data_IF_460722236790
#
_entry.id   IF_460722236790
#
_cell.length_a   1.000
_cell.length_b   1.000
_cell.length_c   1.000
_cell.angle_alpha   90.00
_cell.angle_beta   90.00
_cell.angle_gamma   90.00
#
_symmetry.space_group_name_H-M   'P 1'
#
loop_
_entity.id
_entity.type
_entity.pdbx_description
1 polymer ?
#
# COMPACT_ATOMS: atom_id res chain seq x y z
N UNK A 1 -50.29 19.80 17.11
CA UNK A 1 -50.59 18.85 18.05
C UNK A 1 -49.21 17.38 18.46
N UNK A 2 -48.56 18.12 19.00
CA UNK A 2 -47.60 17.52 19.56
C UNK A 2 -46.67 16.79 18.75
N UNK A 3 -45.13 17.76 18.05
CA UNK A 3 -43.98 17.55 17.22
C UNK A 3 -43.22 17.88 18.27
N UNK A 4 -42.28 16.64 19.25
CA UNK A 4 -41.57 16.41 19.99
C UNK A 4 -40.40 17.54 19.94
N UNK A 5 -39.44 18.22 20.16
CA UNK A 5 -38.30 18.78 20.28
C UNK A 5 -37.36 17.86 19.28
N UNK A 6 -37.42 16.83 19.84
CA UNK A 6 -36.39 16.00 19.40
C UNK A 6 -36.15 15.38 17.80
N UNK A 7 -37.53 15.70 17.29
CA UNK A 7 -37.75 15.47 15.72
C UNK A 7 -36.95 16.95 14.67
N UNK A 8 -37.20 18.05 15.74
CA UNK A 8 -36.67 19.26 14.77
C UNK A 8 -35.05 18.99 14.92
N UNK A 9 -34.94 18.75 16.06
CA UNK A 9 -32.87 18.49 16.09
C UNK A 9 -32.27 17.76 15.15
N UNK A 10 -33.37 16.20 15.10
CA UNK A 10 -32.69 15.69 13.91
C UNK A 10 -32.76 15.99 12.47
N UNK A 11 -33.98 16.71 12.43
CA UNK A 11 -33.77 17.58 10.62
C UNK A 11 -32.61 18.80 10.59
N UNK A 12 -32.51 19.39 11.37
CA UNK A 12 -30.97 20.29 11.62
C UNK A 12 -30.24 19.81 11.55
N UNK A 13 -29.64 18.53 12.41
CA UNK A 13 -28.33 17.73 12.42
C UNK A 13 -28.72 17.37 10.56
N UNK A 14 -29.39 16.70 10.25
CA UNK A 14 -29.66 16.10 8.54
C UNK A 14 -29.21 17.07 7.98
N UNK A 15 -29.36 18.54 7.93
CA UNK A 15 -29.66 19.85 6.99
C UNK A 15 -28.09 19.89 7.27
N UNK A 16 -27.55 20.42 8.32
CA UNK A 16 -26.24 20.50 8.56
C UNK A 16 -24.98 19.55 8.05
N UNK A 17 -25.26 18.31 8.27
CA UNK A 17 -24.43 17.46 7.79
C UNK A 17 -24.96 17.17 6.16
N UNK A 18 -25.73 17.37 5.40
CA UNK A 18 -25.75 17.38 4.08
C UNK A 18 -25.17 18.35 3.65
N UNK A 19 -25.24 20.00 4.13
CA UNK A 19 -24.43 20.97 3.69
C UNK A 19 -22.64 20.93 4.11
N UNK A 20 -22.83 20.23 5.01
CA UNK A 20 -20.82 19.83 5.45
C UNK A 20 -20.69 18.85 4.38
N UNK A 21 -21.50 17.92 4.01
CA UNK A 21 -21.42 17.03 2.71
C UNK A 21 -20.81 17.66 1.50
N UNK A 22 -22.00 19.11 1.34
CA UNK A 22 -21.80 19.31 -0.29
C UNK A 22 -20.62 20.59 0.08
N UNK A 23 -20.80 21.06 1.35
CA UNK A 23 -19.39 22.23 1.32
C UNK A 23 -17.96 21.64 1.69
N UNK A 24 -17.68 20.23 1.85
CA UNK A 24 -16.34 19.36 1.76
C UNK A 24 -16.14 19.39 0.40
N UNK A 25 -17.07 19.31 -0.43
CA UNK A 25 -16.55 19.28 -1.89
C UNK A 25 -15.86 20.72 -1.98
N UNK A 26 -14.38 20.92 -1.82
CA UNK A 26 -13.83 22.16 -1.77
C UNK A 26 -12.64 21.70 -3.18
N UNK A 27 -13.71 21.46 -4.86
CA UNK A 27 -12.94 22.04 -5.87
C UNK A 27 -12.05 20.57 -6.27
N UNK A 28 -12.41 19.25 -5.89
CA UNK A 28 -11.32 18.57 -6.45
C UNK A 28 -11.70 18.56 -8.13
N UNK A 29 -10.22 18.39 -9.01
CA UNK A 29 -10.14 18.90 -10.51
C UNK A 29 -11.13 17.15 -10.68
N UNK A 30 -12.38 18.00 -11.63
CA UNK A 30 -13.50 17.22 -12.25
C UNK A 30 -12.60 16.98 -13.77
N UNK A 31 -12.88 15.87 -13.94
CA UNK A 31 -12.74 15.27 -15.29
C UNK A 31 -11.66 15.25 -15.93
N UNK A 32 -10.41 15.57 -14.95
CA UNK A 32 -8.90 15.38 -15.54
C UNK A 32 -8.40 16.81 -16.40
N UNK A 33 -9.26 17.82 -16.02
CA UNK A 33 -8.94 19.18 -16.60
C UNK A 33 -8.33 19.73 -15.25
N UNK A 34 -7.83 20.53 -15.78
CA UNK A 34 -6.73 21.29 -14.34
C UNK A 34 -7.63 22.73 -13.75
N UNK A 35 -9.12 22.98 -14.40
CA UNK A 35 -9.88 23.77 -13.81
C UNK A 35 -10.44 23.61 -12.76
N UNK A 36 -9.79 24.35 -11.99
CA UNK A 36 -9.85 24.01 -10.15
C UNK A 36 -8.34 24.50 -9.78
N UNK A 37 -7.24 23.94 -10.42
CA UNK A 37 -5.75 24.15 -10.10
C UNK A 37 -5.17 25.99 -10.11
N UNK A 38 -4.41 25.41 -8.98
CA UNK A 38 -3.52 27.00 -9.12
C UNK A 38 -2.87 26.85 -10.34
N UNK A 39 -2.10 28.22 -10.93
CA UNK A 39 -1.19 28.48 -12.19
C UNK A 39 -0.39 27.25 -12.04
N UNK A 40 0.05 26.61 -12.89
CA UNK A 40 1.59 25.68 -12.81
C UNK A 40 0.95 23.84 -12.36
N UNK A 41 -0.12 24.25 -11.82
CA UNK A 41 -0.50 22.71 -11.86
C UNK A 41 -1.08 22.17 -12.25
N UNK A 42 -1.54 20.30 -12.14
CA UNK A 42 -1.86 19.54 -13.11
C UNK A 42 -2.70 18.79 -12.10
N UNK A 43 -4.11 18.34 -12.95
CA UNK A 43 -5.18 17.67 -12.11
C UNK A 43 -4.66 16.24 -12.73
N UNK A 44 -4.25 15.42 -11.17
CA UNK A 44 -4.51 13.71 -11.21
C UNK A 44 -4.96 13.21 -10.22
N UNK A 45 -6.02 12.30 -10.72
CA UNK A 45 -6.56 11.47 -9.67
C UNK A 45 -7.64 12.61 -8.76
N UNK A 46 -8.04 13.64 -8.86
CA UNK A 46 -9.20 14.08 -8.31
C UNK A 46 -8.00 15.64 -7.04
N UNK A 47 -6.69 15.28 -7.21
CA UNK A 47 -5.99 16.34 -6.82
C UNK A 47 -5.10 17.17 -7.82
N UNK A 48 -4.62 18.06 -7.29
CA UNK A 48 -3.90 19.41 -8.13
C UNK A 48 -2.54 19.34 -7.48
N UNK A 49 -1.49 19.02 -8.74
CA UNK A 49 0.12 18.14 -8.44
C UNK A 49 0.61 19.88 -8.77
N UNK A 50 1.85 20.09 -8.53
CA UNK A 50 2.72 20.73 -9.43
C UNK A 50 3.87 19.99 -10.49
N UNK A 51 3.67 20.82 -11.49
CA UNK A 51 4.34 20.83 -12.36
C UNK A 51 5.67 21.18 -12.33
N UNK A 52 6.95 20.76 -13.01
CA UNK A 52 8.20 20.42 -12.85
C UNK A 52 8.49 20.55 -14.51
N UNK A 53 7.74 20.76 -15.25
CA UNK A 53 8.13 21.14 -16.70
C UNK A 53 7.37 19.61 -17.62
N UNK A 54 7.51 19.48 -18.93
CA UNK A 54 7.34 18.37 -19.67
C UNK A 54 8.25 17.24 -19.10
N UNK A 55 7.90 16.26 -19.81
CA UNK A 55 8.63 14.70 -19.52
C UNK A 55 9.31 14.79 -20.82
N UNK A 56 10.85 14.43 -20.67
CA UNK A 56 11.86 14.60 -21.67
C UNK A 56 11.50 12.66 -21.86
N UNK A 57 10.95 12.50 -23.10
CA UNK A 57 10.86 10.89 -23.70
C UNK A 57 10.45 10.00 -22.26
N UNK A 58 9.48 10.58 -22.00
CA UNK A 58 8.72 9.86 -20.61
C UNK A 58 9.37 9.69 -19.13
N UNK A 59 10.92 10.34 -19.01
CA UNK A 59 11.31 10.61 -17.66
C UNK A 59 11.28 11.98 -17.25
N UNK A 60 11.67 12.00 -16.15
CA UNK A 60 11.74 13.49 -15.44
C UNK A 60 12.85 13.01 -14.54
N UNK A 61 13.49 14.52 -13.96
CA UNK A 61 14.65 14.61 -13.44
C UNK A 61 14.10 14.68 -11.70
N UNK A 62 14.94 14.04 -10.83
CA UNK A 62 14.69 14.18 -9.40
C UNK A 62 13.10 13.49 -8.85
N UNK A 63 13.11 12.05 -9.20
CA UNK A 63 12.12 11.56 -8.11
C UNK A 63 10.82 11.88 -9.26
N UNK A 64 10.55 12.36 -9.81
CA UNK A 64 9.13 12.90 -10.13
C UNK A 64 8.44 11.33 -10.82
N UNK A 65 7.24 11.78 -11.36
CA UNK A 65 6.24 11.04 -12.22
C UNK A 65 6.11 11.56 -13.38
N UNK A 66 6.03 10.94 -14.66
CA UNK A 66 5.57 11.57 -15.60
C UNK A 66 4.27 11.33 -15.80
N UNK A 67 3.26 12.27 -15.86
CA UNK A 67 1.82 11.66 -16.19
C UNK A 67 1.16 12.92 -17.25
N UNK A 68 0.37 12.58 -18.41
CA UNK A 68 0.10 13.06 -19.50
C UNK A 68 0.98 14.25 -19.85
N UNK A 69 2.46 14.08 -20.42
CA UNK A 69 3.51 14.83 -20.88
C UNK A 69 4.09 15.70 -19.61
N UNK A 70 3.59 15.94 -18.57
CA UNK A 70 4.23 17.03 -17.39
C UNK A 70 4.61 15.47 -16.44
N UNK A 71 6.15 16.12 -15.66
CA UNK A 71 6.67 15.65 -14.43
C UNK A 71 5.97 16.13 -13.09
N UNK A 72 5.24 15.33 -12.42
CA UNK A 72 4.31 15.53 -11.12
C UNK A 72 5.30 15.37 -10.15
N UNK A 73 5.32 16.01 -8.61
CA UNK A 73 6.01 15.26 -7.73
C UNK A 73 4.42 14.57 -6.52
N UNK A 74 4.44 13.37 -7.11
CA UNK A 74 3.39 12.65 -5.84
C UNK A 74 3.74 12.45 -4.84
N UNK A 75 4.97 12.70 -4.22
CA UNK A 75 5.36 12.45 -2.91
C UNK A 75 5.03 14.05 -2.05
N UNK A 76 4.43 15.21 -3.17
CA UNK A 76 4.52 16.59 -2.16
C UNK A 76 3.26 16.78 -1.46
N UNK A 77 2.35 16.04 -2.06
CA UNK A 77 0.94 16.17 -1.48
C UNK A 77 0.31 15.23 0.01
N UNK A 78 1.58 14.16 0.15
CA UNK A 78 0.99 13.32 0.84
C UNK A 78 1.64 13.83 2.78
N UNK A 79 2.21 15.20 2.08
CA UNK A 79 2.49 16.21 3.36
C UNK A 79 1.41 17.29 4.08
N UNK A 80 0.53 17.44 3.46
CA UNK A 80 -0.72 18.25 3.68
C UNK A 80 -2.43 17.48 4.03
N UNK A 81 -2.52 16.37 3.60
CA UNK A 81 -3.38 15.33 3.51
C UNK A 81 -3.36 14.59 4.89
N UNK A 82 -2.37 13.86 5.19
CA UNK A 82 -1.74 13.45 6.54
C UNK A 82 -2.00 13.87 7.61
N UNK A 83 -1.72 15.13 7.77
CA UNK A 83 -1.71 15.65 9.42
C UNK A 83 -2.96 16.08 9.92
N UNK A 84 -4.17 16.12 9.10
CA UNK A 84 -4.96 16.27 10.09
C UNK A 84 -6.40 14.94 10.55
N UNK A 85 -5.82 13.99 10.67
CA UNK A 85 -6.04 12.87 11.23
C UNK A 85 -5.40 12.36 12.49
N UNK A 86 -4.42 12.91 13.04
CA UNK A 86 -4.21 12.76 14.28
C UNK A 86 -4.42 13.35 15.48
N UNK A 87 -5.70 12.95 15.48
CA UNK A 87 -5.89 13.23 17.23
C UNK A 87 -7.60 12.18 17.34
N UNK A 88 -7.37 11.21 17.86
CA UNK A 88 -8.36 10.63 19.11
C UNK A 88 -7.11 9.28 19.51
N UNK A 89 -6.29 9.97 20.40
CA UNK A 89 -6.08 9.01 21.77
C UNK A 89 -7.02 7.73 21.88
N UNK A 90 -5.78 6.42 21.50
CA UNK A 90 -6.21 5.82 22.45
C UNK A 90 -4.51 4.80 22.53
N UNK A 91 -3.82 5.01 23.62
CA UNK A 91 -2.53 4.90 24.07
C UNK A 91 -2.97 3.39 24.12
N UNK A 92 -2.48 2.40 24.14
CA UNK A 92 -2.09 1.29 24.12
C UNK A 92 -0.79 0.42 23.84
N UNK A 93 0.36 0.30 24.41
CA UNK A 93 1.74 -0.21 24.12
C UNK A 93 1.79 -1.37 23.56
N UNK A 94 2.53 -1.10 21.84
CA UNK A 94 2.56 -2.20 20.82
C UNK A 94 3.73 -1.69 20.33
N UNK A 95 4.44 -2.64 20.27
CA UNK A 95 6.25 -2.32 19.65
C UNK A 95 6.52 -1.65 18.50
N UNK A 96 7.16 -1.74 17.78
CA UNK A 96 7.63 -0.53 16.21
C UNK A 96 6.92 -1.68 15.21
N UNK A 97 6.24 -0.83 14.58
CA UNK A 97 5.85 -1.76 13.43
C UNK A 97 6.67 -2.37 12.30
N UNK A 98 6.92 -3.23 13.11
CA UNK A 98 7.80 -4.05 12.01
C UNK A 98 7.36 -4.17 10.72
N UNK A 99 8.43 -2.93 9.63
CA UNK A 99 8.16 -2.99 8.49
C UNK A 99 9.79 -2.93 7.49
N UNK A 100 9.90 -3.58 6.37
CA UNK A 100 10.50 -3.80 5.31
C UNK A 100 11.01 -2.00 5.12
N UNK A 101 12.61 -1.58 5.45
CA UNK A 101 13.08 -0.65 5.19
C UNK A 101 13.14 -0.46 3.51
N UNK A 102 12.85 0.73 3.45
CA UNK A 102 12.85 1.23 2.16
C UNK A 102 13.39 2.68 1.66
N UNK A 103 13.60 3.09 0.49
CA UNK A 103 14.69 4.52 0.63
C UNK A 103 13.14 5.16 0.29
N UNK A 104 12.80 6.41 0.48
CA UNK A 104 11.92 7.59 0.63
C UNK A 104 11.42 7.47 -0.74
N UNK A 105 10.28 6.62 -0.78
CA UNK A 105 9.23 6.88 -2.50
C UNK A 105 10.00 5.71 -3.25
N UNK A 106 10.68 4.65 -2.42
CA UNK A 106 10.99 3.45 -3.60
C UNK A 106 10.01 2.41 -3.20
N UNK A 107 9.73 1.18 -3.46
CA UNK A 107 9.36 -0.01 -2.81
C UNK A 107 10.14 -0.54 -2.22
N UNK A 108 9.76 -1.22 -0.99
CA UNK A 108 10.91 -1.77 -0.52
C UNK A 108 11.86 -3.23 -1.48
N UNK A 109 13.28 -3.48 -2.32
CA UNK A 109 13.68 -3.95 -2.39
C UNK A 109 13.87 -5.72 -2.09
N UNK A 110 13.25 -5.40 -0.45
CA UNK A 110 12.94 -6.86 0.32
C UNK A 110 12.41 -8.14 -0.86
N UNK A 111 11.17 -7.43 -0.95
CA UNK A 111 10.57 -8.46 -2.37
C UNK A 111 11.32 -9.07 -2.75
N UNK A 112 12.06 -8.41 -3.78
CA UNK A 112 13.33 -8.95 -4.96
C UNK A 112 14.12 -9.86 -3.99
N UNK A 113 14.64 -9.17 -2.96
CA UNK A 113 15.72 -10.12 -2.14
C UNK A 113 15.26 -11.38 -1.00
N UNK A 114 13.60 -11.45 -1.24
CA UNK A 114 13.58 -12.92 0.17
C UNK A 114 14.15 -14.07 -0.01
N UNK A 115 14.97 -14.17 -1.04
CA UNK A 115 15.83 -15.37 -0.96
C UNK A 115 17.29 -15.17 0.14
N UNK A 116 17.58 -14.12 0.18
CA UNK A 116 18.76 -13.93 0.56
C UNK A 116 18.33 -13.30 2.12
N UNK A 117 16.94 -13.39 2.69
CA UNK A 117 16.55 -13.82 3.99
C UNK A 117 17.38 -15.06 4.94
N UNK A 118 17.35 -16.31 4.16
CA UNK A 118 18.23 -17.43 4.69
C UNK A 118 19.50 -17.29 4.59
N UNK A 119 20.18 -16.52 3.66
CA UNK A 119 21.75 -17.00 3.39
C UNK A 119 22.85 -16.20 4.66
N UNK A 120 23.66 -17.21 4.88
CA UNK A 120 24.25 -16.69 6.50
C UNK A 120 25.32 -15.23 6.12
N UNK A 121 25.59 -14.90 5.19
CA UNK A 121 26.05 -13.99 4.99
C UNK A 121 25.08 -12.60 5.00
N UNK A 122 23.81 -12.80 4.46
CA UNK A 122 22.96 -11.59 4.52
C UNK A 122 22.17 -11.67 5.52
N UNK A 123 21.92 -12.58 6.63
CA UNK A 123 20.99 -12.91 7.54
C UNK A 123 21.01 -11.66 8.55
N UNK A 124 22.19 -10.93 9.18
CA UNK A 124 21.78 -9.66 9.85
C UNK A 124 21.35 -8.78 9.04
N UNK A 125 21.75 -8.21 7.81
CA UNK A 125 21.42 -7.24 7.00
C UNK A 125 19.95 -7.52 6.55
N UNK A 126 19.48 -9.17 6.38
CA UNK A 126 18.00 -9.26 6.26
C UNK A 126 17.04 -8.69 7.36
N UNK A 127 17.49 -9.02 8.52
CA UNK A 127 16.85 -8.93 9.90
C UNK A 127 16.68 -7.70 10.17
N UNK A 128 17.53 -6.53 9.47
CA UNK A 128 17.72 -5.18 9.82
C UNK A 128 16.58 -4.73 9.04
N UNK A 129 16.91 -4.80 8.02
CA UNK A 129 16.35 -4.25 6.31
C UNK A 129 15.23 -4.67 6.03
N UNK A 130 15.07 -5.89 6.59
CA UNK A 130 13.88 -6.73 5.84
C UNK A 130 13.14 -7.77 6.86
N UNK A 131 12.28 -7.12 7.68
CA UNK A 131 12.34 -8.06 9.22
C UNK A 131 11.16 -8.69 8.78
N UNK A 132 10.32 -7.79 7.86
CA UNK A 132 8.73 -8.37 7.51
C UNK A 132 8.91 -9.23 6.69
N UNK A 133 9.95 -9.27 5.56
CA UNK A 133 9.77 -10.01 4.58
C UNK A 133 10.89 -11.59 5.18
N UNK A 134 11.68 -11.24 5.68
CA UNK A 134 11.99 -12.17 5.93
C UNK A 134 11.24 -12.74 7.54
N UNK A 135 10.40 -12.75 8.23
CA UNK A 135 9.58 -12.81 9.36
C UNK A 135 10.37 -12.93 10.46
N UNK A 136 11.68 -12.23 10.67
CA UNK A 136 11.68 -11.87 11.71
C UNK A 136 11.41 -10.48 12.56
N UNK A 137 10.20 -9.88 12.30
CA UNK A 137 9.75 -8.95 13.42
C UNK A 137 9.18 -9.98 14.88
N UNK A 138 9.91 -8.74 16.06
CA UNK A 138 9.53 -9.43 17.41
C UNK A 138 8.27 -9.63 17.46
N UNK A 139 7.60 -10.52 17.98
CA UNK A 139 5.94 -10.28 18.75
C UNK A 139 5.14 -10.70 17.64
N UNK A 140 5.45 -11.10 16.69
CA UNK A 140 4.98 -12.19 15.57
C UNK A 140 5.47 -13.26 15.68
N UNK A 141 4.86 -14.34 16.48
CA UNK A 141 4.61 -15.76 16.63
C UNK A 141 3.42 -15.66 15.52
N UNK A 142 3.82 -15.61 14.02
CA UNK A 142 3.14 -16.07 12.93
C UNK A 142 2.79 -17.46 13.12
N UNK A 143 1.49 -17.57 14.15
CA UNK A 143 0.99 -18.65 14.36
C UNK A 143 -0.10 -18.63 13.19
N UNK A 144 0.27 -19.54 12.43
CA UNK A 144 -0.35 -20.02 11.22
C UNK A 144 -1.42 -19.45 11.11
N UNK A 145 -1.76 -18.22 9.99
CA UNK A 145 -2.65 -17.86 9.82
C UNK A 145 -3.76 -18.57 9.20
N UNK A 146 -5.04 -18.80 9.94
CA UNK A 146 -6.01 -19.99 9.89
C UNK A 146 -5.98 -20.43 8.05
N UNK A 147 -5.68 -21.70 7.75
CA UNK A 147 -5.48 -22.17 6.47
C UNK A 147 -6.60 -21.53 5.60
N UNK A 148 -6.26 -20.60 4.82
CA UNK A 148 -6.72 -19.94 3.73
C UNK A 148 -7.55 -21.53 3.12
N UNK A 149 -9.37 -21.77 3.36
CA UNK A 149 -9.84 -23.25 2.67
C UNK A 149 -9.03 -22.82 1.22
N UNK A 150 -8.39 -24.40 0.53
CA UNK A 150 -7.71 -24.52 -0.24
C UNK A 150 -6.71 -23.68 -0.89
N UNK A 151 -5.62 -23.41 0.28
CA UNK A 151 -4.04 -23.09 -0.01
C UNK A 151 -3.42 -23.92 0.37
N UNK A 152 -2.83 -24.73 0.06
CA UNK A 152 -1.87 -25.65 0.52
C UNK A 152 -1.20 -26.18 -0.78
N UNK A 153 0.34 -26.69 -0.54
CA UNK A 153 1.14 -27.20 -1.46
C UNK A 153 0.53 -28.39 -2.07
N UNK A 154 0.53 -28.80 -3.47
CA UNK A 154 0.27 -30.30 -3.17
C UNK A 154 1.54 -30.61 -3.01
N UNK A 155 1.09 -32.10 -2.55
CA UNK A 155 2.06 -33.20 -2.77
C UNK A 155 2.10 -34.46 -3.39
N UNK A 156 3.21 -35.08 -3.82
CA UNK A 156 3.02 -36.17 -4.77
C UNK A 156 2.62 -37.51 -4.01
N UNK A 157 2.42 -38.48 -4.66
CA UNK A 157 1.74 -39.46 -3.89
C UNK A 157 2.24 -40.24 -2.97
N UNK A 158 3.98 -40.00 -2.04
CA UNK A 158 4.19 -40.04 -1.15
C UNK A 158 4.54 -39.26 0.19
N UNK A 159 3.15 -38.39 -0.25
CA UNK A 159 2.95 -37.28 1.02
C UNK A 159 3.69 -36.09 1.11
N UNK A 160 4.76 -35.99 -0.18
CA UNK A 160 6.06 -34.96 0.39
C UNK A 160 5.64 -33.83 -0.57
N UNK A 161 5.80 -32.63 -0.35
CA UNK A 161 5.74 -31.62 -1.33
C UNK A 161 7.01 -31.66 -1.68
N UNK A 162 7.80 -31.48 -3.06
CA UNK A 162 8.80 -30.86 -3.58
C UNK A 162 9.14 -29.74 -3.33
N UNK A 163 7.50 -29.03 -3.26
CA UNK A 163 7.80 -27.23 -3.18
C UNK A 163 8.67 -26.61 -2.22
N UNK A 164 9.10 -27.15 -1.55
CA UNK A 164 10.66 -26.51 -0.84
C UNK A 164 11.85 -26.92 -1.56
N UNK A 165 12.18 -27.46 -2.51
CA UNK A 165 12.90 -27.74 -3.16
C UNK A 165 12.96 -27.24 -4.44
N UNK A 166 11.69 -26.65 -4.70
CA UNK A 166 11.21 -25.78 -5.92
C UNK A 166 11.44 -24.15 -5.98
N UNK A 167 11.12 -23.88 -4.24
CA UNK A 167 10.93 -22.63 -4.07
C UNK A 167 11.70 -21.38 -4.65
N UNK A 168 12.93 -21.58 -5.15
CA UNK A 168 13.16 -20.71 -6.18
C UNK A 168 12.61 -20.76 -7.32
N UNK A 169 12.33 -21.13 -7.94
CA UNK A 169 10.66 -21.49 -9.24
C UNK A 169 10.03 -20.27 -9.04
N UNK A 170 9.58 -20.48 -7.87
CA UNK A 170 8.07 -18.82 -7.58
C UNK A 170 7.80 -17.98 -8.38
N UNK A 171 9.30 -17.32 -8.48
CA UNK A 171 9.70 -16.37 -9.29
C UNK A 171 9.58 -16.46 -10.88
N UNK A 172 9.96 -17.24 -11.22
CA UNK A 172 10.52 -17.83 -12.36
C UNK A 172 9.26 -17.51 -13.29
N UNK A 173 9.44 -16.84 -14.43
CA UNK A 173 8.37 -16.66 -15.66
C UNK A 173 7.40 -17.84 -15.91
N UNK A 174 8.57 -18.63 -16.26
CA UNK A 174 8.40 -20.20 -17.14
C UNK A 174 7.32 -21.07 -16.23
N UNK A 175 7.88 -20.88 -14.77
CA UNK A 175 6.86 -21.55 -13.45
C UNK A 175 5.97 -20.67 -13.10
N UNK A 176 6.05 -19.41 -12.87
CA UNK A 176 5.01 -19.04 -12.33
C UNK A 176 3.88 -19.58 -11.68
N UNK A 177 2.98 -19.90 -13.09
CA UNK A 177 1.23 -20.14 -13.17
C UNK A 177 1.65 -21.97 -12.20
N UNK A 178 2.68 -22.36 -12.72
CA UNK A 178 2.95 -23.66 -12.41
C UNK A 178 2.93 -23.61 -10.61
N UNK A 179 3.43 -22.74 -10.17
CA UNK A 179 3.87 -22.83 -8.74
C UNK A 179 2.97 -22.22 -7.79
N UNK A 180 1.95 -21.72 -8.76
CA UNK A 180 0.76 -21.18 -8.18
C UNK A 180 -0.23 -21.93 -8.15
N UNK A 181 -0.57 -23.57 -8.94
CA UNK A 181 -1.33 -23.98 -8.89
C UNK A 181 -0.59 -25.59 -7.49
N UNK A 182 0.64 -25.53 -7.67
CA UNK A 182 1.24 -27.02 -7.04
C UNK A 182 1.78 -26.39 -5.92
N UNK A 183 2.24 -25.04 -5.87
CA UNK A 183 2.61 -24.67 -4.30
C UNK A 183 2.65 -23.39 -4.17
N UNK A 184 1.13 -22.95 -3.88
CA UNK A 184 0.62 -21.66 -3.57
C UNK A 184 0.84 -21.10 -1.70
N UNK A 185 1.27 -22.14 -1.40
CA UNK A 185 1.63 -22.02 0.34
C UNK A 185 2.86 -21.92 0.41
N UNK A 186 3.97 -22.22 -0.30
CA UNK A 186 5.82 -22.56 -0.09
C UNK A 186 5.67 -20.93 -0.86
N UNK A 187 5.12 -20.95 -1.92
CA UNK A 187 5.69 -19.48 -3.09
C UNK A 187 4.69 -18.18 -2.51
N UNK A 188 3.78 -18.08 -1.49
CA UNK A 188 3.17 -16.94 -0.85
C UNK A 188 2.46 -16.30 -2.03
N UNK A 189 1.71 -17.18 -2.71
CA UNK A 189 0.22 -16.80 -3.47
C UNK A 189 -1.05 -16.56 -3.42
N UNK A 190 -0.86 -17.48 -1.74
CA UNK A 190 -1.87 -16.71 -0.82
C UNK A 190 -1.24 -16.00 0.41
#
# INVERSE_FOLDING_TARGET
LSNCPEQMAIIYYIIIFTFVFIGSLKSDCVNGTSNGCSPGEICYQTQCYPSYGPCANGICEQNLVCIADHCLNLFTITTAQIITTTTKLSSETTMPPCLDNSASGHFSDCRLRAYLCNNPRYYNLMTQQCPRTCNRCPGTDFTAQPPIPGCFDRSEANGKSNCASLAHLCWNLLYINLMKQQCPRTCKFC
#
